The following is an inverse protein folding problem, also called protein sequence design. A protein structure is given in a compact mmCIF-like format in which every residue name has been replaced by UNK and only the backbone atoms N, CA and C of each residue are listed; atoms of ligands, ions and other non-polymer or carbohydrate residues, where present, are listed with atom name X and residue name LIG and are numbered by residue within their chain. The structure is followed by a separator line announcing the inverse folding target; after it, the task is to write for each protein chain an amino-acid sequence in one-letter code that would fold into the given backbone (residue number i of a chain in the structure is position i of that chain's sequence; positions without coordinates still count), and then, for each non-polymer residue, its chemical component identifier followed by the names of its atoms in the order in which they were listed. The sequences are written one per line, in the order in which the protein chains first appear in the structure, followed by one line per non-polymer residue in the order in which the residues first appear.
data_IF_558054555807
#
_entry.id   IF_558054555807
#
_cell.length_a   1.000
_cell.length_b   1.000
_cell.length_c   1.000
_cell.angle_alpha   90.00
_cell.angle_beta   90.00
_cell.angle_gamma   90.00
#
_symmetry.space_group_name_H-M   'P 1'
#
loop_
_entity.id
_entity.type
_entity.pdbx_description
1 polymer ?
#
# COMPACT_ATOMS: atom_id res chain seq x y z
N UNK A 1 11.07 -49.11 46.70
CA UNK A 1 12.16 -48.44 45.49
C UNK A 1 11.90 -48.79 44.08
N UNK A 2 11.48 -49.52 43.22
CA UNK A 2 10.95 -49.79 41.89
C UNK A 2 10.11 -49.15 41.49
N UNK A 3 8.95 -48.90 42.53
CA UNK A 3 7.25 -48.42 41.98
C UNK A 3 7.78 -46.65 42.08
N UNK A 4 8.14 -46.31 43.15
CA UNK A 4 8.28 -45.04 43.62
C UNK A 4 9.41 -44.13 42.18
N UNK A 5 10.73 -44.87 41.82
CA UNK A 5 11.35 -44.41 40.73
C UNK A 5 10.65 -44.43 39.16
N UNK A 6 9.41 -45.25 39.12
CA UNK A 6 8.39 -45.32 38.25
C UNK A 6 7.24 -44.23 38.62
N UNK A 7 7.26 -44.06 39.08
CA UNK A 7 5.94 -43.06 39.54
C UNK A 7 6.61 -41.30 38.92
N UNK A 8 8.05 -41.60 39.63
CA UNK A 8 9.18 -40.33 39.63
C UNK A 8 9.17 -39.81 38.16
N UNK A 9 9.29 -41.35 37.07
CA UNK A 9 9.78 -40.94 35.82
C UNK A 9 8.68 -40.73 34.63
N UNK A 10 7.27 -41.14 35.17
CA UNK A 10 6.00 -41.30 34.82
C UNK A 10 5.83 -39.65 34.67
N UNK A 11 5.94 -38.66 36.04
CA UNK A 11 5.99 -37.76 36.74
C UNK A 11 6.80 -36.29 35.63
N UNK A 12 7.79 -37.21 35.43
CA UNK A 12 8.99 -35.87 34.66
C UNK A 12 8.48 -36.12 33.14
N UNK A 13 8.22 -37.48 32.62
CA UNK A 13 7.84 -37.30 31.69
C UNK A 13 6.40 -36.58 30.90
N UNK A 14 5.83 -36.70 32.05
CA UNK A 14 4.12 -35.60 31.68
C UNK A 14 4.61 -34.34 31.89
N UNK A 15 5.70 -33.93 32.59
CA UNK A 15 5.64 -32.49 32.78
C UNK A 15 6.82 -31.93 31.61
N UNK A 16 7.30 -32.57 31.12
CA UNK A 16 8.36 -32.40 29.95
C UNK A 16 7.34 -32.50 28.34
N UNK A 17 6.45 -33.41 29.02
CA UNK A 17 5.07 -33.59 27.50
C UNK A 17 4.66 -31.99 27.42
N UNK A 18 3.67 -31.48 28.53
CA UNK A 18 3.41 -30.70 29.15
C UNK A 18 4.26 -29.26 28.63
N UNK A 19 5.43 -28.95 29.15
CA UNK A 19 6.07 -28.18 28.85
C UNK A 19 6.51 -28.51 27.43
N UNK A 20 6.51 -29.47 26.48
CA UNK A 20 6.67 -29.24 25.09
C UNK A 20 5.35 -28.68 24.39
N UNK A 21 4.34 -29.05 25.04
CA UNK A 21 2.85 -28.44 24.51
C UNK A 21 2.67 -27.10 24.71
N UNK A 22 2.85 -26.79 26.19
CA UNK A 22 2.76 -25.06 26.53
C UNK A 22 3.74 -23.97 25.11
N UNK A 23 5.49 -24.53 25.20
CA UNK A 23 6.12 -23.92 23.87
C UNK A 23 5.74 -24.19 22.77
N UNK A 24 5.21 -24.56 22.20
CA UNK A 24 3.91 -25.00 20.85
C UNK A 24 3.27 -23.91 21.14
N UNK A 25 2.38 -23.90 21.97
CA UNK A 25 1.35 -23.20 22.01
C UNK A 25 1.66 -21.37 22.17
N UNK A 26 2.94 -21.17 22.74
CA UNK A 26 3.00 -19.67 23.06
C UNK A 26 3.82 -19.26 21.76
N UNK A 27 4.42 -20.41 20.62
CA UNK A 27 4.72 -20.22 19.83
C UNK A 27 3.91 -19.87 18.37
N UNK A 28 3.00 -20.34 18.70
CA UNK A 28 1.83 -20.21 17.77
C UNK A 28 1.17 -19.30 18.04
N UNK A 29 0.79 -19.11 19.11
CA UNK A 29 0.16 -17.31 19.79
C UNK A 29 1.19 -16.24 19.12
N UNK A 30 2.43 -16.67 19.63
CA UNK A 30 3.27 -15.31 19.36
C UNK A 30 3.96 -15.33 17.74
N UNK A 31 3.59 -16.18 17.10
CA UNK A 31 3.58 -16.30 15.72
C UNK A 31 2.39 -15.58 15.09
N UNK A 32 0.98 -15.46 15.78
CA UNK A 32 -0.26 -15.17 15.44
C UNK A 32 -0.50 -13.43 15.59
N UNK A 33 0.63 -13.27 16.82
CA UNK A 33 0.65 -11.97 16.86
C UNK A 33 1.39 -11.06 15.85
N UNK A 34 2.28 -11.69 15.84
CA UNK A 34 3.54 -11.14 15.04
C UNK A 34 2.87 -11.20 13.16
N UNK A 35 2.21 -11.86 13.26
CA UNK A 35 1.33 -11.59 11.60
C UNK A 35 0.35 -10.74 11.59
N UNK A 36 -0.50 -10.52 12.81
CA UNK A 36 -1.11 -8.96 12.89
C UNK A 36 -0.78 -7.88 13.33
N UNK A 37 0.54 -8.08 13.48
CA UNK A 37 0.84 -6.26 13.83
C UNK A 37 2.24 -6.33 12.36
N UNK A 38 2.42 -7.34 11.29
CA UNK A 38 2.62 -7.28 9.88
C UNK A 38 1.87 -6.95 9.08
N UNK A 39 0.76 -7.42 9.10
CA UNK A 39 -0.27 -6.43 8.36
C UNK A 39 -0.66 -5.00 8.56
N UNK A 40 -0.47 -4.42 9.81
CA UNK A 40 -0.55 -3.34 10.24
C UNK A 40 0.46 -2.04 9.84
N UNK A 41 1.94 -2.88 10.18
CA UNK A 41 2.80 -2.26 9.87
C UNK A 41 3.77 -2.82 8.82
N UNK A 42 4.56 -1.95 8.18
CA UNK A 42 5.72 -2.40 7.45
C UNK A 42 7.06 -3.29 8.46
N UNK A 43 7.55 -4.64 8.13
CA UNK A 43 8.36 -4.87 9.33
C UNK A 43 9.37 -4.34 9.99
N UNK A 44 10.91 -3.48 8.97
CA UNK A 44 11.57 -2.52 9.89
C UNK A 44 10.89 -1.83 10.57
N UNK A 45 9.96 -0.85 10.39
CA UNK A 45 8.99 0.01 11.35
C UNK A 45 8.44 -0.88 12.66
N UNK A 46 7.64 -1.60 12.68
CA UNK A 46 7.53 -2.72 13.49
C UNK A 46 8.31 -3.25 14.74
N UNK A 47 9.75 -3.34 13.81
CA UNK A 47 11.04 -3.92 14.64
C UNK A 47 11.88 -2.21 15.18
N UNK A 48 11.44 -1.46 15.26
CA UNK A 48 11.94 -0.42 15.39
C UNK A 48 10.76 -0.08 16.60
N UNK A 49 9.98 -0.42 16.79
CA UNK A 49 8.44 0.29 17.65
C UNK A 49 8.86 -0.73 19.05
N UNK A 50 8.88 -2.02 18.64
CA UNK A 50 9.15 -3.28 19.46
C UNK A 50 10.45 -2.47 20.65
N UNK A 51 11.18 -2.08 19.77
CA UNK A 51 13.13 -1.59 20.49
C UNK A 51 12.54 -0.07 21.34
N UNK A 52 12.23 0.73 20.73
CA UNK A 52 11.83 2.05 21.14
C UNK A 52 10.33 2.46 21.09
N UNK A 53 9.64 2.95 22.40
CA UNK A 53 7.97 3.35 22.73
C UNK A 53 8.30 5.03 22.71
N UNK A 54 8.61 5.89 21.42
CA UNK A 54 8.37 6.81 20.98
C UNK A 54 8.05 7.31 19.20
N UNK A 55 8.16 8.73 18.90
CA UNK A 55 7.68 8.79 17.51
C UNK A 55 8.29 8.60 16.71
N UNK A 56 8.32 7.68 15.84
CA UNK A 56 8.96 7.01 14.92
C UNK A 56 8.76 7.98 13.97
N UNK A 57 9.82 8.51 13.18
CA UNK A 57 9.75 9.64 11.51
C UNK A 57 11.22 9.44 11.12
N UNK A 58 10.70 9.62 10.07
CA UNK A 58 12.52 9.09 9.03
C UNK A 58 11.63 10.07 7.44
N UNK A 59 12.73 11.14 7.41
CA UNK A 59 13.19 11.69 6.24
C UNK A 59 13.59 10.42 4.98
N UNK A 60 12.31 10.91 3.71
CA UNK A 60 13.09 10.01 2.82
C UNK A 60 13.12 10.93 1.44
N UNK A 61 14.54 11.47 0.91
CA UNK A 61 14.50 12.44 -0.20
C UNK A 61 13.86 12.16 -1.48
N UNK A 62 13.94 10.87 -1.69
CA UNK A 62 13.39 10.07 -3.29
C UNK A 62 12.73 8.95 -3.12
N UNK A 63 10.96 9.45 -3.10
CA UNK A 63 10.41 8.69 -3.42
C UNK A 63 9.32 8.43 -4.53
N UNK A 64 8.25 7.55 -5.05
CA UNK A 64 7.12 7.69 -5.83
C UNK A 64 6.04 7.50 -5.32
N UNK A 65 4.99 8.22 -5.13
CA UNK A 65 3.57 8.07 -4.84
C UNK A 65 2.64 7.93 -5.80
N UNK A 66 1.60 7.22 -5.73
CA UNK A 66 0.79 7.14 -6.78
C UNK A 66 -0.64 6.81 -5.51
N UNK A 67 -1.68 7.51 -6.27
CA UNK A 67 -2.83 7.77 -5.79
C UNK A 67 -3.35 7.26 -6.59
N UNK A 68 -4.80 6.15 -6.56
CA UNK A 68 -5.50 5.71 -7.44
C UNK A 68 -6.89 6.00 -6.86
N UNK A 69 -8.18 6.37 -7.61
CA UNK A 69 -9.44 6.46 -7.29
C UNK A 69 -10.28 5.90 -8.27
N UNK A 70 -11.21 5.24 -7.72
CA UNK A 70 -12.17 4.86 -8.55
C UNK A 70 -13.36 5.63 -8.90
N UNK A 71 -13.64 6.07 -10.68
CA UNK A 71 -14.61 7.18 -11.59
C UNK A 71 -16.23 6.52 -10.68
N UNK A 72 -16.66 7.65 -10.91
CA UNK A 72 -18.21 7.31 -10.26
C UNK A 72 -18.25 6.55 -9.28
N UNK A 73 -17.54 6.40 -8.06
CA UNK A 73 -17.59 5.19 -6.82
C UNK A 73 -18.82 5.56 -6.23
N UNK A 74 -19.17 6.96 -5.95
CA UNK A 74 -20.37 7.51 -5.43
C UNK A 74 -21.43 6.81 -5.58
N UNK A 75 -21.70 7.44 -6.78
CA UNK A 75 -23.37 7.05 -7.47
C UNK A 75 -23.19 5.62 -8.15
N UNK A 76 -22.24 4.65 -7.77
CA UNK A 76 -22.89 3.14 -7.81
C UNK A 76 -22.49 2.82 -6.97
N UNK A 77 -22.02 3.36 -5.71
CA UNK A 77 -22.17 2.89 -4.83
C UNK A 77 -23.53 2.93 -3.56
N UNK A 78 -24.52 3.69 -4.13
CA UNK A 78 -25.62 3.88 -3.67
C UNK A 78 -26.69 3.44 -4.50
N UNK A 79 -26.45 2.29 -5.21
CA UNK A 79 -27.08 1.14 -6.29
C UNK A 79 -26.71 -0.65 -5.67
N UNK A 80 -26.11 -0.10 -4.97
CA UNK A 80 -24.90 -1.57 -4.60
C UNK A 80 -25.81 -1.86 -2.86
N UNK A 81 -26.06 -3.46 -2.58
CA UNK A 81 -25.73 -3.39 -1.18
C UNK A 81 -25.37 -3.49 -0.52
N UNK A 82 -25.17 -3.02 0.80
CA UNK A 82 -23.93 -2.40 1.66
C UNK A 82 -22.66 -4.16 1.92
N UNK A 83 -23.27 -5.19 2.02
CA UNK A 83 -22.55 -6.14 1.91
C UNK A 83 -21.64 -6.20 0.13
N UNK A 84 -22.23 -6.11 -0.48
CA UNK A 84 -21.88 -6.56 -1.89
C UNK A 84 -20.82 -5.55 -2.43
N UNK A 85 -21.51 -4.23 -2.02
CA UNK A 85 -19.99 -3.01 -2.22
C UNK A 85 -18.79 -3.10 -1.19
N UNK A 86 -19.05 -3.83 -0.24
CA UNK A 86 -17.55 -4.12 0.67
C UNK A 86 -17.06 -5.32 0.39
N UNK A 87 -17.78 -6.14 -0.31
CA UNK A 87 -17.28 -7.22 -0.99
C UNK A 87 -16.40 -7.15 -2.25
N UNK A 88 -16.70 -6.40 -3.30
CA UNK A 88 -16.50 -5.59 -4.50
C UNK A 88 -15.36 -5.04 -3.93
N UNK A 89 -15.09 -3.75 -3.14
CA UNK A 89 -13.74 -3.16 -2.80
C UNK A 89 -13.06 -3.68 -1.94
N UNK A 90 -13.18 -5.22 -1.46
CA UNK A 90 -12.29 -6.16 -0.93
C UNK A 90 -11.82 -6.74 -1.69
N UNK A 91 -12.44 -7.18 -3.27
CA UNK A 91 -11.80 -7.97 -4.60
C UNK A 91 -10.90 -6.91 -5.03
N UNK A 92 -11.29 -5.96 -5.10
CA UNK A 92 -10.63 -4.43 -6.30
C UNK A 92 -9.30 -4.76 -5.32
N UNK A 93 -9.49 -3.97 -4.05
CA UNK A 93 -7.99 -3.82 -3.16
C UNK A 93 -7.42 -4.65 -3.33
N UNK A 94 -7.66 -6.17 -2.97
CA UNK A 94 -6.88 -7.42 -2.52
C UNK A 94 -6.20 -7.62 -3.85
N UNK A 95 -6.19 -7.24 -5.11
CA UNK A 95 -5.87 -7.34 -6.40
C UNK A 95 -5.01 -6.34 -6.33
N UNK A 96 -4.94 -5.38 -6.09
CA UNK A 96 -4.00 -4.00 -5.75
C UNK A 96 -2.85 -4.48 -4.72
N UNK A 97 -3.12 -5.04 -3.60
CA UNK A 97 -2.58 -5.37 -2.54
C UNK A 97 -1.18 -6.52 -3.36
N UNK A 98 -1.54 -7.34 -4.25
CA UNK A 98 -0.83 -8.81 -4.81
C UNK A 98 -0.03 -7.74 -5.63
N UNK A 99 -0.51 -6.64 -6.72
CA UNK A 99 0.50 -6.16 -7.25
C UNK A 99 1.18 -5.23 -6.60
N UNK A 100 0.98 -4.75 -5.32
CA UNK A 100 2.23 -3.75 -4.61
C UNK A 100 3.29 -5.02 -3.90
N UNK A 101 3.04 -6.19 -3.79
CA UNK A 101 3.83 -7.45 -3.11
C UNK A 101 4.59 -7.72 -4.58
N UNK A 102 4.43 -7.92 -5.76
CA UNK A 102 4.56 -8.41 -6.97
C UNK A 102 5.76 -7.07 -7.22
N UNK A 103 5.79 -5.89 -7.93
CA UNK A 103 6.09 -4.83 -7.65
C UNK A 103 7.37 -4.31 -6.35
N UNK A 104 7.13 -4.90 -4.97
CA UNK A 104 8.14 -4.67 -4.50
C UNK A 104 7.67 -3.00 -3.79
N UNK A 105 6.71 -2.87 -3.25
CA UNK A 105 5.96 -1.38 -3.48
C UNK A 105 5.62 -1.21 -1.36
N UNK A 106 5.44 0.18 -1.47
CA UNK A 106 4.60 0.15 -0.10
C UNK A 106 3.25 0.20 0.06
N UNK A 107 2.24 -0.36 0.29
CA UNK A 107 1.08 0.60 0.57
C UNK A 107 0.77 1.04 2.03
N UNK A 108 0.07 2.26 1.66
CA UNK A 108 0.11 3.27 2.86
C UNK A 108 -1.20 3.45 3.52
N UNK A 109 -2.62 3.33 2.57
CA UNK A 109 -3.69 3.45 3.07
C UNK A 109 -4.38 3.39 2.10
N UNK A 110 -6.35 3.15 2.55
CA UNK A 110 -7.01 3.36 1.51
C UNK A 110 -7.76 4.36 2.54
N UNK A 111 -8.38 5.44 1.27
CA UNK A 111 -8.99 6.50 1.79
C UNK A 111 -10.33 6.51 0.54
N UNK A 112 -11.78 6.20 1.70
CA UNK A 112 -12.95 5.62 0.99
C UNK A 112 -12.31 4.51 -0.25
N UNK A 113 -12.94 5.01 -1.40
CA UNK A 113 -12.66 4.47 -2.44
C UNK A 113 -11.04 4.71 -3.30
N UNK A 114 -10.30 5.59 -2.91
CA UNK A 114 -8.93 5.92 -3.37
C UNK A 114 -7.63 4.30 -2.33
N UNK A 115 -6.50 4.63 -3.60
CA UNK A 115 -6.04 3.69 -2.95
C UNK A 115 -4.37 4.47 -3.23
N UNK A 116 -3.82 3.93 -2.20
CA UNK A 116 -2.32 5.23 -2.07
C UNK A 116 -0.98 4.09 -1.73
N UNK A 117 -0.69 4.27 -2.69
CA UNK A 117 1.04 3.29 -3.18
C UNK A 117 2.39 3.79 -2.60
N UNK A 118 3.28 4.22 -2.41
CA UNK A 118 4.44 4.63 -2.00
C UNK A 118 5.74 3.34 -2.83
N UNK A 119 6.30 3.78 -3.97
CA UNK A 119 7.75 3.77 -4.36
C UNK A 119 8.97 4.18 -3.57
N UNK A 120 10.06 2.73 -2.78
CA UNK A 120 11.64 4.04 -2.25
C UNK A 120 10.79 4.23 -0.49
N UNK A 121 10.18 3.15 -0.26
CA UNK A 121 9.71 3.20 1.10
C UNK A 121 9.51 1.34 1.28
N UNK A 122 9.47 0.85 2.81
CA UNK A 122 9.88 1.42 4.18
C UNK A 122 11.82 1.46 3.58
N UNK A 123 12.18 1.04 2.44
CA UNK A 123 13.88 1.13 2.41
C UNK A 123 13.67 1.84 1.08
N UNK A 124 14.47 2.69 0.98
CA UNK A 124 15.04 3.35 -0.97
C UNK A 124 15.11 2.29 -1.89
N UNK A 125 14.69 2.50 -2.81
CA UNK A 125 14.54 1.76 -4.14
C UNK A 125 14.81 2.80 -5.06
N UNK A 126 15.82 2.53 -6.08
CA UNK A 126 16.76 2.85 -7.02
C UNK A 126 15.53 3.01 -8.31
N UNK A 127 14.32 1.87 -8.78
CA UNK A 127 13.73 2.13 -9.42
C UNK A 127 12.24 2.51 -8.71
N UNK A 128 12.23 3.06 -8.15
CA UNK A 128 11.05 3.40 -7.17
C UNK A 128 9.95 3.78 -8.16
N UNK A 129 10.36 4.67 -9.17
CA UNK A 129 9.42 5.60 -10.11
C UNK A 129 8.82 4.26 -11.25
N UNK A 130 9.67 3.78 -11.91
CA UNK A 130 9.32 2.37 -12.78
C UNK A 130 8.60 1.45 -11.93
N UNK A 131 8.81 1.03 -10.91
CA UNK A 131 7.97 0.04 -10.16
C UNK A 131 6.45 0.45 -10.15
N UNK A 132 6.58 1.96 -9.79
CA UNK A 132 4.93 2.64 -9.33
C UNK A 132 4.12 2.39 -11.54
N UNK A 133 5.01 2.84 -11.77
CA UNK A 133 4.79 3.23 -13.13
C UNK A 133 4.21 1.77 -13.64
N UNK A 134 4.64 0.50 -13.66
CA UNK A 134 4.72 -0.76 -14.32
C UNK A 134 2.81 -0.61 -13.27
N UNK A 135 3.34 -0.71 -11.54
CA UNK A 135 2.02 -1.05 -11.24
C UNK A 135 0.53 -0.42 -11.65
N UNK A 136 0.84 1.10 -12.23
CA UNK A 136 -0.30 1.84 -12.78
C UNK A 136 -0.71 1.61 -13.81
N UNK A 137 -0.31 1.28 -14.59
CA UNK A 137 -0.68 0.37 -15.83
C UNK A 137 -1.25 -0.74 -15.56
N UNK A 138 -1.05 -1.70 -14.61
CA UNK A 138 -1.15 -3.20 -14.65
C UNK A 138 -2.60 -2.75 -13.59
N UNK A 139 -2.39 -1.99 -12.86
CA UNK A 139 -4.16 -2.04 -11.75
C UNK A 139 -5.03 -1.16 -13.33
N UNK A 140 -4.83 -0.31 -14.09
CA UNK A 140 -5.82 0.39 -15.22
C UNK A 140 -6.35 -0.83 -16.15
N UNK A 141 -5.27 -2.57 -16.10
CA UNK A 141 -6.01 -3.61 -17.01
C UNK A 141 -6.90 -4.55 -15.89
N UNK A 142 -6.16 -4.83 -14.77
CA UNK A 142 -6.60 -5.57 -13.57
C UNK A 142 -8.42 -4.99 -13.32
N UNK A 143 -8.50 -3.54 -13.18
CA UNK A 143 -9.85 -2.78 -12.46
C UNK A 143 -11.15 -3.48 -13.09
N UNK A 144 -10.40 -3.60 -15.10
CA UNK A 144 -11.49 -3.48 -15.73
C UNK A 144 -12.34 -5.17 -15.83
N UNK A 145 -11.86 -5.88 -15.30
CA UNK A 145 -12.23 -7.37 -14.86
C UNK A 145 -13.41 -7.24 -13.85
N UNK A 146 -13.39 -5.97 -13.04
CA UNK A 146 -14.69 -6.03 -12.34
C UNK A 146 -15.94 -4.78 -12.48
N UNK A 147 -17.12 -5.45 -12.98
CA UNK A 147 -18.31 -5.11 -13.43
C UNK A 147 -19.06 -4.36 -12.20
N UNK A 148 -19.62 -2.74 -12.83
CA UNK A 148 -20.44 -2.01 -11.73
C UNK A 148 -21.60 -2.60 -11.94
N UNK A 149 -22.53 -2.39 -11.29
CA UNK A 149 -24.51 -3.19 -11.23
C UNK A 149 -24.89 -3.05 -12.66
N UNK A 150 -24.63 -1.90 -13.67
CA UNK A 150 -24.83 -2.00 -14.71
C UNK A 150 -23.80 -2.63 -15.83
N UNK A 151 -23.21 -3.75 -15.62
CA UNK A 151 -22.69 -4.66 -16.50
C UNK A 151 -21.15 -3.57 -17.05
N UNK A 152 -20.98 -2.20 -16.88
CA UNK A 152 -19.73 -1.75 -17.19
C UNK A 152 -18.65 -1.81 -16.70
N UNK A 153 -17.40 -2.10 -16.85
CA UNK A 153 -16.26 -2.59 -16.13
C UNK A 153 -15.76 -0.75 -15.31
N UNK A 154 -15.32 -1.58 -14.38
CA UNK A 154 -15.05 -0.21 -13.64
C UNK A 154 -13.97 0.63 -13.84
N UNK A 155 -13.74 2.17 -14.18
CA UNK A 155 -12.58 2.88 -13.99
C UNK A 155 -11.79 3.69 -12.78
N UNK A 156 -10.78 3.99 -13.43
CA UNK A 156 -10.21 4.74 -12.23
C UNK A 156 -9.33 5.90 -12.99
N UNK A 157 -8.87 7.24 -12.12
CA UNK A 157 -7.90 7.84 -12.20
C UNK A 157 -6.56 7.29 -11.65
N UNK A 158 -5.42 7.58 -12.21
CA UNK A 158 -4.14 7.60 -11.14
C UNK A 158 -3.37 8.73 -11.30
N UNK A 159 -3.05 9.17 -10.18
CA UNK A 159 -1.82 10.30 -10.30
C UNK A 159 -0.92 9.87 -9.30
N UNK A 160 0.63 10.09 -10.20
CA UNK A 160 1.78 9.94 -9.68
C UNK A 160 2.90 11.32 -9.84
N UNK A 161 3.74 11.54 -8.15
CA UNK A 161 4.34 11.94 -8.36
C UNK A 161 5.57 11.71 -7.23
N UNK A 162 6.52 12.41 -7.64
CA UNK A 162 8.22 11.94 -6.88
C UNK A 162 8.70 13.23 -6.60
N UNK A 163 9.15 13.00 -4.98
CA UNK A 163 9.93 13.98 -4.68
C UNK A 163 10.08 13.36 -2.83
N UNK A 164 10.51 14.12 -1.87
CA UNK A 164 10.83 14.37 -0.93
C UNK A 164 9.44 13.80 0.31
N UNK A 165 9.34 12.82 1.17
CA UNK A 165 8.53 12.68 2.43
C UNK A 165 9.37 12.53 3.76
N UNK A 166 8.89 12.40 4.73
CA UNK A 166 8.58 12.16 5.74
C UNK A 166 7.41 11.14 5.94
N UNK A 167 7.95 10.11 6.12
CA UNK A 167 7.40 8.87 6.88
C UNK A 167 7.45 8.39 8.16
N UNK A 168 6.51 8.42 9.19
CA UNK A 168 6.23 7.85 10.44
C UNK A 168 5.41 7.02 11.10
N UNK A 169 5.30 6.80 12.10
CA UNK A 169 3.94 6.32 12.92
C UNK A 169 3.71 7.56 13.92
N UNK A 170 2.18 7.54 14.18
CA UNK A 170 1.37 8.55 14.69
C UNK A 170 0.33 7.87 15.46
N UNK A 171 0.04 8.25 16.70
CA UNK A 171 -1.19 7.66 17.50
C UNK A 171 -0.48 6.77 18.85
N UNK A 172 -1.12 6.60 19.57
CA UNK A 172 -0.77 6.22 20.81
C UNK A 172 -1.47 4.81 20.99
N UNK A 173 -2.53 4.18 20.52
CA UNK A 173 -3.25 3.36 20.48
C UNK A 173 -4.18 2.49 19.05
N UNK A 174 -4.32 3.57 18.01
CA UNK A 174 -4.17 3.19 16.59
C UNK A 174 -2.98 3.55 15.94
N UNK A 175 -2.17 3.12 15.71
CA UNK A 175 -0.55 3.69 15.19
C UNK A 175 -1.37 3.22 14.08
N UNK A 176 -0.35 4.57 12.84
CA UNK A 176 -0.95 4.52 11.81
C UNK A 176 0.29 5.16 11.41
N UNK A 177 0.98 4.02 9.91
CA UNK A 177 2.17 4.69 9.17
C UNK A 177 1.45 5.19 8.25
N UNK A 178 2.15 6.70 8.33
CA UNK A 178 1.88 7.52 6.84
C UNK A 178 2.99 8.62 6.25
N UNK A 179 2.25 9.08 5.62
CA UNK A 179 3.38 10.08 4.87
C UNK A 179 3.31 11.66 4.96
N UNK A 180 3.70 12.18 4.99
CA UNK A 180 3.88 13.79 5.33
C UNK A 180 4.95 14.35 4.05
N UNK A 181 4.32 16.17 3.66
CA UNK A 181 4.85 16.33 2.98
C UNK A 181 4.37 16.85 1.54
N UNK A 182 4.92 18.01 0.88
CA UNK A 182 4.56 18.33 -0.22
C UNK A 182 4.24 17.65 -1.35
N UNK A 183 4.97 16.23 -1.61
CA UNK A 183 4.59 15.42 -2.55
C UNK A 183 3.95 14.81 -2.17
N UNK A 184 3.27 13.84 -1.33
CA UNK A 184 1.72 14.06 -0.65
C UNK A 184 0.38 14.45 -1.34
N UNK A 185 0.75 15.68 -0.94
CA UNK A 185 -0.45 16.76 -1.86
C UNK A 185 -0.09 16.64 -3.18
N UNK A 186 0.65 16.73 -3.95
CA UNK A 186 0.94 16.95 -5.43
C UNK A 186 0.44 15.99 -5.71
N UNK A 187 0.96 14.61 -5.76
CA UNK A 187 0.23 13.44 -6.06
C UNK A 187 -1.28 13.14 -5.84
N UNK A 188 -1.82 13.37 -4.69
CA UNK A 188 -3.34 13.58 -4.88
C UNK A 188 -3.75 14.40 -5.70
N UNK A 189 -3.40 15.44 -6.23
CA UNK A 189 -3.51 16.41 -6.98
C UNK A 189 -3.75 15.74 -8.47
N UNK A 190 -2.24 15.39 -8.93
CA UNK A 190 -2.66 14.78 -10.01
C UNK A 190 -3.71 13.71 -10.20
N UNK A 191 -4.49 13.16 -9.78
CA UNK A 191 -4.75 11.86 -9.52
C UNK A 191 -6.51 12.82 -9.36
N UNK A 192 -6.41 13.21 -8.79
CA UNK A 192 -8.09 14.53 -8.84
C UNK A 192 -8.17 15.19 -9.99
N UNK A 193 -7.10 16.08 -10.62
CA UNK A 193 -7.21 16.82 -11.73
C UNK A 193 -6.80 15.78 -13.07
N UNK A 194 -6.84 14.19 -12.93
CA UNK A 194 -6.34 13.89 -13.84
C UNK A 194 -8.37 13.09 -14.86
N UNK A 195 -7.68 12.76 -15.44
CA UNK A 195 -9.00 12.17 -16.38
C UNK A 195 -9.37 10.33 -16.63
N UNK A 196 -10.32 10.71 -16.33
CA UNK A 196 -10.96 8.94 -16.85
C UNK A 196 -9.82 8.03 -17.31
N UNK A 197 -9.61 6.62 -16.58
CA UNK A 197 -8.70 6.10 -17.43
C UNK A 197 -7.46 5.98 -17.66
N UNK A 198 -7.41 7.59 -17.65
CA UNK A 198 -5.79 7.93 -17.28
C UNK A 198 -4.56 8.18 -15.99
N UNK A 199 -3.34 8.01 -16.67
CA UNK A 199 -2.25 7.95 -15.89
C UNK A 199 -2.03 9.04 -15.69
N UNK A 200 -2.43 9.84 -14.88
CA UNK A 200 -1.54 11.38 -14.28
C UNK A 200 0.39 11.46 -14.03
N UNK A 201 0.84 12.22 -14.64
CA UNK A 201 2.34 12.12 -13.88
C UNK A 201 2.93 13.64 -14.10
N UNK A 202 3.00 13.91 -12.92
CA UNK A 202 4.07 14.97 -12.88
C UNK A 202 5.13 15.38 -13.58
N UNK A 203 5.72 16.61 -13.96
CA UNK A 203 7.25 16.68 -14.71
C UNK A 203 8.21 16.02 -14.17
N UNK A 204 8.68 16.25 -12.71
CA UNK A 204 9.78 15.54 -11.77
C UNK A 204 9.49 13.60 -11.98
N UNK A 205 8.18 13.45 -11.93
CA UNK A 205 7.97 11.39 -12.38
C UNK A 205 8.82 12.06 -13.49
N UNK A 206 7.79 12.31 -14.72
CA UNK A 206 8.40 11.91 -15.95
C UNK A 206 9.66 12.21 -16.40
N UNK A 207 10.47 12.80 -15.72
CA UNK A 207 11.81 12.93 -15.67
C UNK A 207 12.66 11.43 -15.84
N UNK A 208 12.08 11.15 -14.36
CA UNK A 208 12.56 9.57 -13.92
C UNK A 208 12.14 8.59 -14.72
N UNK A 209 11.22 8.62 -15.67
CA UNK A 209 10.79 7.36 -16.86
C UNK A 209 11.14 7.91 -18.22
N UNK A 210 10.99 8.80 -18.64
CA UNK A 210 10.89 9.17 -20.31
C UNK A 210 11.65 8.44 -20.98
N UNK A 211 13.16 7.43 -20.12
CA UNK A 211 13.72 6.82 -21.21
C UNK A 211 13.63 5.58 -20.76
N UNK A 212 12.26 4.67 -20.39
CA UNK A 212 11.72 3.79 -20.00
C UNK A 212 10.18 3.32 -20.52
N UNK A 213 9.36 4.81 -20.36
CA UNK A 213 7.95 4.98 -20.65
C UNK A 213 7.71 5.91 -21.75
N UNK A 214 6.57 5.38 -22.71
CA UNK A 214 5.80 6.49 -23.42
C UNK A 214 5.13 7.09 -22.40
N UNK A 215 5.53 8.89 -22.78
CA UNK A 215 4.51 9.40 -22.00
C UNK A 215 4.54 10.70 -22.74
N UNK A 216 2.71 10.95 -22.71
CA UNK A 216 2.97 11.58 -23.79
C UNK A 216 2.01 13.22 -23.04
N UNK A 217 2.72 14.84 -23.60
CA UNK A 217 3.03 15.48 -22.42
C UNK A 217 1.10 16.21 -22.52
N UNK A 218 0.71 16.37 -21.55
CA UNK A 218 -0.77 16.89 -21.13
C UNK A 218 -1.09 18.32 -21.66
N UNK A 219 0.23 18.76 -20.87
CA UNK A 219 0.30 20.48 -21.08
C UNK A 219 0.06 21.28 -19.28
N UNK A 220 0.17 22.34 -18.97
CA UNK A 220 -0.11 23.03 -18.08
C UNK A 220 -1.59 22.95 -17.24
N UNK A 221 -1.34 22.81 -15.76
CA UNK A 221 -2.75 22.50 -15.27
C UNK A 221 -2.48 23.23 -13.77
N UNK A 222 -3.10 23.66 -13.39
CA UNK A 222 -3.29 24.44 -12.38
C UNK A 222 -3.36 23.45 -10.99
N UNK A 223 -2.74 23.97 -10.38
CA UNK A 223 -2.43 22.65 -9.15
C UNK A 223 -2.76 24.22 -8.05
N UNK A 224 -3.66 23.45 -7.14
CA UNK A 224 -3.95 24.43 -6.29
C UNK A 224 -2.76 24.48 -4.79
N UNK A 225 -2.28 25.76 -5.00
CA UNK A 225 -1.14 26.01 -3.48
C UNK A 225 0.53 25.92 -4.39
N UNK A 226 0.25 25.75 -5.81
CA UNK A 226 1.32 25.51 -6.47
C UNK A 226 1.71 25.98 -8.18
N UNK A 227 0.27 26.59 -8.23
CA UNK A 227 0.26 27.27 -9.51
C UNK A 227 0.10 26.13 -11.13
N UNK A 228 0.86 26.79 -12.31
CA UNK A 228 0.72 25.81 -13.49
C UNK A 228 1.73 24.99 -12.83
N UNK A 229 1.62 23.47 -13.02
CA UNK A 229 2.10 22.34 -13.29
C UNK A 229 2.12 21.94 -14.65
N UNK A 230 3.38 21.71 -15.69
CA UNK A 230 3.44 21.05 -16.73
C UNK A 230 3.06 19.46 -16.29
N UNK A 231 2.10 18.55 -16.71
CA UNK A 231 1.78 16.97 -16.59
C UNK A 231 1.80 16.31 -18.32
N UNK A 232 1.88 15.04 -17.61
CA UNK A 232 2.05 13.99 -18.60
C UNK A 232 0.90 12.58 -18.67
N UNK A 233 0.95 12.47 -19.36
CA UNK A 233 0.17 11.22 -19.47
C UNK A 233 1.29 9.43 -19.87
N UNK A 234 0.93 8.93 -18.73
CA UNK A 234 1.80 7.55 -18.89
C UNK A 234 1.11 6.46 -19.87
N UNK A 235 1.53 6.67 -21.10
CA UNK A 235 0.67 5.18 -22.27
C UNK A 235 1.01 3.70 -21.81
N UNK A 236 2.18 3.81 -21.62
CA UNK A 236 3.06 2.12 -21.84
C UNK A 236 3.95 2.45 -21.32
N UNK A 237 4.93 0.82 -21.38
CA UNK A 237 6.17 0.75 -21.30
C UNK A 237 6.59 0.85 -23.08
N UNK A 238 7.87 1.54 -23.02
CA UNK A 238 8.51 1.47 -24.45
C UNK A 238 8.99 0.45 -24.93
N UNK A 239 8.98 -0.16 -26.53
CA UNK A 239 9.18 -1.24 -27.02
C UNK A 239 10.60 -1.22 -27.33
#
# INVERSE_FOLDING_TARGET
DYAQNLTHFVGIQADVSDRIIAEKALRLEKNRSEQLLLNILPKPIAEQLKKFQGTLAQQFDEVTILFADIVNFTPISSQMQPLELVSTLNQIFSTFDRLVDQYQLEKIKTIGDAYMVVGGLPLPKADHASAIAAMALEMQQQIKQFLTPQGHPFQMRIGIHSGSVVAGVIGIKKFIYDLWGDTVNVASRMESQGEVGQIQVSEITYELLKEQYDLEKRGAVAIKGKGEMTTYWLRGKKL
#
